data_IF_816342617738
#
_entry.id   IF_816342617738
#
_cell.length_a   1.000
_cell.length_b   1.000
_cell.length_c   1.000
_cell.angle_alpha   90.00
_cell.angle_beta   90.00
_cell.angle_gamma   90.00
#
_symmetry.space_group_name_H-M   'P 1'
#
loop_
_entity.id
_entity.type
_entity.pdbx_description
1 polymer ?
#
# COMPACT_ATOMS: atom_id res chain seq x y z
N UNK A 1 -13.99 -16.70 -4.81
CA UNK A 1 -14.58 -14.92 -5.44
C UNK A 1 -15.08 -14.36 -6.66
N UNK A 2 -13.49 -14.21 -6.71
CA UNK A 2 -13.55 -13.70 -8.23
C UNK A 2 -14.61 -14.49 -9.40
N UNK A 3 -14.59 -15.59 -8.91
CA UNK A 3 -15.69 -16.34 -10.33
C UNK A 3 -17.11 -15.76 -10.23
N UNK A 4 -17.67 -15.10 -9.11
CA UNK A 4 -19.02 -14.46 -9.06
C UNK A 4 -19.23 -13.05 -9.73
N UNK A 5 -18.05 -12.48 -9.55
CA UNK A 5 -18.02 -11.08 -10.37
C UNK A 5 -18.09 -10.79 -11.91
N UNK A 6 -17.26 -11.93 -12.80
CA UNK A 6 -17.19 -11.95 -13.80
C UNK A 6 -18.40 -12.42 -14.28
N UNK A 7 -19.23 -13.67 -13.63
CA UNK A 7 -20.42 -13.77 -13.95
C UNK A 7 -21.30 -12.91 -14.15
N UNK A 8 -21.49 -12.29 -13.15
CA UNK A 8 -22.32 -11.28 -13.07
C UNK A 8 -21.72 -9.97 -13.95
N UNK A 9 -21.07 -9.25 -14.41
CA UNK A 9 -20.42 -8.51 -15.56
C UNK A 9 -21.03 -9.35 -16.82
N UNK A 10 -21.08 -10.27 -17.33
CA UNK A 10 -21.40 -11.42 -18.20
C UNK A 10 -22.99 -10.97 -18.22
N UNK A 11 -23.29 -11.14 -17.20
CA UNK A 11 -25.08 -11.08 -17.16
C UNK A 11 -25.15 -9.81 -17.05
N UNK A 12 -24.76 -8.99 -16.56
CA UNK A 12 -24.88 -7.30 -17.02
C UNK A 12 -25.03 -7.25 -18.54
N UNK A 13 -24.21 -7.66 -19.52
CA UNK A 13 -23.70 -7.09 -20.46
C UNK A 13 -25.19 -8.05 -21.64
N UNK A 14 -24.98 -9.21 -21.02
CA UNK A 14 -26.53 -9.81 -22.07
C UNK A 14 -27.82 -9.42 -21.80
N UNK A 15 -28.05 -9.14 -20.43
CA UNK A 15 -29.43 -8.40 -20.00
C UNK A 15 -29.10 -6.87 -20.34
N UNK A 16 -28.39 -6.08 -20.85
CA UNK A 16 -28.15 -4.61 -21.56
C UNK A 16 -28.51 -4.82 -22.96
N UNK A 17 -28.15 -6.25 -23.59
CA UNK A 17 -28.43 -5.96 -24.77
C UNK A 17 -30.05 -6.84 -25.29
N UNK A 18 -30.44 -7.39 -24.33
CA UNK A 18 -32.10 -8.09 -24.92
C UNK A 18 -32.80 -7.13 -24.15
N UNK A 19 -32.35 -6.12 -23.35
CA UNK A 19 -33.35 -5.25 -23.31
C UNK A 19 -32.97 -3.95 -24.62
N UNK A 20 -32.43 -3.46 -24.80
CA UNK A 20 -31.82 -3.00 -26.22
C UNK A 20 -32.49 -3.27 -27.64
N UNK A 21 -32.21 -4.83 -27.54
CA UNK A 21 -33.20 -5.36 -28.96
C UNK A 21 -34.60 -5.26 -28.61
N UNK A 22 -35.34 -5.91 -27.12
CA UNK A 22 -36.72 -5.29 -27.03
C UNK A 22 -37.24 -4.11 -27.35
N UNK A 23 -36.28 -3.38 -27.12
CA UNK A 23 -36.29 -1.62 -26.81
C UNK A 23 -36.28 -1.08 -28.72
N UNK A 24 -35.71 -1.79 -29.20
CA UNK A 24 -35.66 -1.54 -30.81
C UNK A 24 -36.88 -2.26 -31.35
N UNK A 25 -37.24 -3.47 -31.06
CA UNK A 25 -38.78 -4.43 -31.30
C UNK A 25 -39.82 -3.33 -31.34
N UNK A 26 -39.98 -2.67 -30.31
CA UNK A 26 -40.94 -1.97 -29.91
C UNK A 26 -40.61 -0.66 -30.52
N UNK A 27 -40.05 -0.11 -30.83
CA UNK A 27 -39.48 1.03 -31.72
C UNK A 27 -40.11 1.05 -32.86
N UNK A 28 -39.80 -0.21 -33.86
CA UNK A 28 -40.33 0.03 -35.12
C UNK A 28 -41.49 -0.45 -34.97
N UNK A 29 -42.26 -1.07 -34.02
CA UNK A 29 -44.06 -1.36 -34.14
C UNK A 29 -44.67 -0.28 -33.67
N UNK A 30 -44.37 0.35 -32.96
CA UNK A 30 -44.24 2.11 -32.97
C UNK A 30 -44.22 2.78 -34.14
N UNK A 31 -43.21 2.84 -34.71
CA UNK A 31 -42.89 3.71 -35.48
C UNK A 31 -43.53 3.29 -37.35
N UNK A 32 -44.08 1.67 -36.96
CA UNK A 32 -44.88 1.09 -37.99
C UNK A 32 -46.38 1.56 -37.89
N UNK A 33 -46.93 2.86 -37.45
CA UNK A 33 -48.11 2.77 -36.95
C UNK A 33 -48.53 1.71 -36.32
N UNK A 34 -48.31 0.48 -35.39
CA UNK A 34 -48.89 -0.32 -35.40
C UNK A 34 -49.05 -1.72 -36.79
N UNK A 35 -48.58 -1.17 -37.50
CA UNK A 35 -49.23 -2.07 -39.05
C UNK A 35 -48.05 -3.10 -39.36
N UNK A 36 -46.98 -3.25 -38.51
CA UNK A 36 -46.05 -4.72 -38.61
C UNK A 36 -46.44 -5.71 -37.48
N UNK A 37 -46.58 -6.91 -38.42
CA UNK A 37 -46.94 -7.89 -37.72
C UNK A 37 -45.72 -8.10 -37.19
N UNK A 38 -45.84 -9.15 -35.90
CA UNK A 38 -44.47 -9.52 -34.93
C UNK A 38 -44.18 -10.82 -35.55
N UNK A 39 -43.19 -10.70 -36.69
CA UNK A 39 -42.43 -11.70 -37.97
C UNK A 39 -40.95 -11.82 -37.50
N UNK A 40 -40.69 -12.75 -38.13
CA UNK A 40 -38.88 -12.63 -38.24
C UNK A 40 -38.42 -11.65 -38.85
N UNK A 41 -39.10 -10.99 -39.96
CA UNK A 41 -38.65 -9.71 -40.37
C UNK A 41 -38.46 -8.51 -39.85
N UNK A 42 -39.49 -8.25 -38.76
CA UNK A 42 -39.12 -7.27 -37.72
C UNK A 42 -38.19 -7.92 -36.74
N UNK A 43 -38.06 -9.13 -36.50
CA UNK A 43 -37.03 -9.23 -35.76
C UNK A 43 -35.41 -8.71 -35.99
N UNK A 44 -34.94 -9.43 -37.34
CA UNK A 44 -34.13 -9.34 -38.02
C UNK A 44 -33.55 -7.49 -38.09
N UNK A 45 -34.94 -6.96 -38.42
CA UNK A 45 -34.63 -5.60 -38.91
C UNK A 45 -34.04 -4.79 -37.49
N UNK A 46 -35.05 -5.24 -36.14
CA UNK A 46 -34.07 -4.86 -34.72
C UNK A 46 -33.09 -5.47 -34.50
N UNK A 47 -32.23 -6.73 -34.88
CA UNK A 47 -31.27 -7.68 -34.34
C UNK A 47 -29.88 -6.94 -34.90
N UNK A 48 -30.27 -6.69 -36.34
CA UNK A 48 -28.64 -5.95 -37.61
C UNK A 48 -28.18 -4.88 -36.84
N UNK A 49 -29.58 -3.96 -36.33
CA UNK A 49 -28.40 -2.65 -36.47
C UNK A 49 -27.66 -2.87 -34.37
N UNK A 50 -28.56 -3.97 -34.13
CA UNK A 50 -28.44 -4.30 -32.38
C UNK A 50 -26.97 -4.55 -32.63
N UNK A 51 -26.53 -5.40 -33.60
CA UNK A 51 -25.03 -6.30 -33.64
C UNK A 51 -24.42 -5.12 -33.94
N UNK A 52 -24.48 -3.91 -35.08
CA UNK A 52 -23.57 -2.72 -35.16
C UNK A 52 -23.44 -2.13 -34.15
N UNK A 53 -24.06 -1.99 -33.34
CA UNK A 53 -24.17 -0.84 -32.31
C UNK A 53 -23.19 -1.66 -31.06
N UNK A 54 -23.18 -2.87 -31.14
CA UNK A 54 -22.53 -3.38 -30.01
C UNK A 54 -20.95 -3.36 -30.66
N UNK A 55 -20.77 -3.56 -31.66
CA UNK A 55 -19.64 -3.82 -32.67
C UNK A 55 -18.77 -2.51 -32.53
N UNK A 56 -19.33 -1.41 -32.80
CA UNK A 56 -19.09 -0.04 -32.17
C UNK A 56 -18.63 -0.16 -30.60
N UNK A 57 -19.77 -0.42 -29.85
CA UNK A 57 -19.09 -0.30 -28.49
C UNK A 57 -17.84 -0.86 -27.97
N UNK A 58 -17.76 -2.46 -28.03
CA UNK A 58 -17.15 -3.08 -27.69
C UNK A 58 -15.49 -2.69 -28.08
N UNK A 59 -15.62 -2.22 -29.59
CA UNK A 59 -14.40 -1.67 -30.30
C UNK A 59 -13.82 -0.21 -29.68
N UNK A 60 -14.66 0.42 -28.95
CA UNK A 60 -14.75 1.81 -28.52
C UNK A 60 -14.05 1.48 -26.73
N UNK A 61 -14.71 0.28 -25.82
CA UNK A 61 -14.57 0.42 -25.00
C UNK A 61 -12.81 -0.68 -24.59
N UNK A 62 -12.81 -1.36 -25.62
CA UNK A 62 -11.15 -2.33 -25.23
C UNK A 62 -10.54 -2.35 -26.46
N UNK A 63 -10.24 -0.99 -27.55
CA UNK A 63 -9.25 -0.57 -28.13
C UNK A 63 -9.07 1.09 -28.13
N UNK A 64 -9.85 2.14 -28.55
CA UNK A 64 -9.80 3.28 -28.31
C UNK A 64 -9.63 3.58 -26.90
N UNK A 65 -10.51 3.34 -26.07
CA UNK A 65 -10.05 4.15 -24.85
C UNK A 65 -8.62 3.37 -24.57
N UNK A 66 -8.04 2.33 -24.19
CA UNK A 66 -6.96 1.99 -23.49
C UNK A 66 -5.94 2.80 -24.54
N UNK A 67 -6.35 2.90 -25.99
CA UNK A 67 -5.08 2.69 -26.63
C UNK A 67 -4.84 4.74 -26.90
N UNK A 68 -6.15 5.48 -26.82
CA UNK A 68 -5.66 6.63 -26.65
C UNK A 68 -6.56 7.34 -25.74
N UNK A 69 -7.71 7.45 -25.11
CA UNK A 69 -8.16 7.86 -24.17
C UNK A 69 -7.00 7.87 -22.60
N UNK A 70 -6.66 6.69 -22.72
CA UNK A 70 -6.00 6.21 -21.10
C UNK A 70 -4.89 7.20 -21.42
N UNK A 71 -4.26 6.88 -22.50
CA UNK A 71 -2.54 8.21 -22.73
C UNK A 71 -2.76 9.17 -22.99
N UNK A 72 -4.24 10.05 -22.48
CA UNK A 72 -4.31 11.38 -22.96
C UNK A 72 -4.35 12.03 -24.46
N UNK A 73 -3.77 10.88 -25.09
CA UNK A 73 -4.59 11.39 -26.59
C UNK A 73 -5.68 11.74 -26.95
N UNK A 74 -6.52 12.99 -26.52
CA UNK A 74 -7.90 13.02 -26.67
C UNK A 74 -8.38 13.74 -28.21
N UNK A 75 -7.09 13.81 -29.20
CA UNK A 75 -7.68 14.55 -30.48
C UNK A 75 -7.59 12.91 -31.09
N UNK A 76 -6.62 12.25 -31.58
CA UNK A 76 -6.88 11.23 -32.04
C UNK A 76 -7.95 10.09 -31.63
N UNK A 77 -8.32 9.91 -30.28
CA UNK A 77 -9.55 9.25 -30.00
C UNK A 77 -10.76 10.13 -30.28
N UNK A 78 -11.11 11.28 -30.23
CA UNK A 78 -12.37 11.99 -30.91
C UNK A 78 -12.37 11.52 -32.46
N UNK A 79 -11.51 12.11 -33.60
CA UNK A 79 -10.73 11.48 -34.86
C UNK A 79 -11.27 9.99 -35.26
N UNK A 80 -10.42 9.40 -34.35
CA UNK A 80 -10.98 7.65 -34.36
C UNK A 80 -12.56 7.17 -34.10
N UNK A 81 -13.02 7.66 -33.15
CA UNK A 81 -14.44 7.62 -32.56
C UNK A 81 -15.60 8.03 -33.74
N UNK A 82 -15.49 9.25 -34.05
CA UNK A 82 -15.76 10.34 -35.22
C UNK A 82 -15.94 8.61 -36.47
N UNK A 83 -14.60 8.44 -36.78
CA UNK A 83 -14.91 7.28 -37.90
C UNK A 83 -15.46 5.63 -37.89
N UNK A 84 -15.55 5.64 -36.82
CA UNK A 84 -15.95 4.63 -36.09
C UNK A 84 -17.21 4.19 -35.87
N UNK A 85 -17.69 5.79 -35.30
CA UNK A 85 -19.48 6.09 -35.77
C UNK A 85 -20.16 6.08 -36.97
N UNK A 86 -19.23 6.74 -38.08
CA UNK A 86 -19.66 7.35 -39.43
C UNK A 86 -19.37 5.97 -39.90
N UNK A 87 -18.72 4.62 -39.62
CA UNK A 87 -18.09 3.65 -40.33
C UNK A 87 -19.35 2.26 -40.10
N UNK A 88 -19.88 2.64 -38.65
CA UNK A 88 -21.26 1.61 -38.13
C UNK A 88 -22.28 2.28 -38.72
N UNK A 89 -22.83 3.34 -38.89
CA UNK A 89 -23.64 3.61 -39.69
C UNK A 89 -23.77 3.70 -41.25
N UNK A 90 -22.64 3.73 -41.46
CA UNK A 90 -22.91 3.52 -43.07
C UNK A 90 -23.26 2.06 -43.06
N UNK A 91 -22.67 0.71 -41.92
CA UNK A 91 -22.70 -0.90 -42.88
C UNK A 91 -23.95 -0.90 -41.97
N UNK A 92 -24.51 -0.84 -41.24
CA UNK A 92 -26.04 -0.58 -40.70
C UNK A 92 -26.91 -0.27 -41.82
N UNK A 93 -26.81 1.07 -42.30
CA UNK A 93 -27.27 1.37 -43.58
C UNK A 93 -27.31 0.27 -45.07
N UNK A 94 -26.14 -0.23 -45.11
CA UNK A 94 -26.24 -0.31 -46.38
C UNK A 94 -26.90 -2.11 -46.36
N UNK A 95 -26.68 -2.47 -44.70
CA UNK A 95 -26.91 -3.89 -44.56
C UNK A 95 -28.18 -3.85 -45.11
N UNK A 96 -29.13 -2.61 -43.73
CA UNK A 96 -30.74 -3.20 -43.97
C UNK A 96 -31.31 -2.28 -45.12
N UNK A 97 -30.66 -1.69 -46.17
CA UNK A 97 -31.04 -1.52 -47.52
C UNK A 97 -30.86 -2.70 -48.13
N UNK A 98 -30.33 -3.83 -48.20
CA UNK A 98 -29.93 -4.86 -48.90
C UNK A 98 -31.07 -5.83 -48.07
N UNK A 99 -30.95 -5.79 -47.06
CA UNK A 99 -32.28 -6.85 -46.62
C UNK A 99 -34.06 -6.59 -46.77
N UNK A 100 -34.09 -4.94 -47.13
CA UNK A 100 -35.15 -4.44 -46.91
C UNK A 100 -35.54 -4.93 -48.86
N UNK A 101 -36.87 -5.28 -48.85
CA UNK A 101 -37.67 -5.53 -50.09
C UNK A 101 -37.94 -4.29 -51.07
N UNK A 102 -37.43 -3.71 -51.98
CA UNK A 102 -37.87 -2.84 -52.66
C UNK A 102 -39.10 -2.19 -53.00
N UNK A 103 -40.42 -2.51 -52.64
CA UNK A 103 -41.85 -2.47 -52.15
C UNK A 103 -42.20 -2.09 -50.63
N UNK A 104 -41.16 -2.46 -50.05
CA UNK A 104 -41.76 -2.11 -48.88
C UNK A 104 -40.71 -0.88 -47.96
N UNK A 105 -40.34 -0.08 -48.46
CA UNK A 105 -39.86 0.84 -47.47
C UNK A 105 -40.60 1.92 -48.07
N UNK A 106 -41.44 2.77 -47.24
CA UNK A 106 -41.73 4.12 -47.53
C UNK A 106 -40.34 4.70 -47.56
N UNK A 107 -40.55 5.99 -47.72
CA UNK A 107 -39.55 7.00 -48.23
C UNK A 107 -38.94 7.64 -46.88
N UNK A 108 -39.19 6.89 -45.60
CA UNK A 108 -38.92 7.18 -44.18
C UNK A 108 -37.61 6.72 -43.69
N UNK A 109 -37.52 5.30 -44.68
CA UNK A 109 -36.33 4.30 -44.27
C UNK A 109 -35.70 4.30 -44.99
N UNK A 110 -35.38 4.96 -46.19
CA UNK A 110 -34.82 5.38 -47.11
C UNK A 110 -33.68 6.13 -46.89
N UNK A 111 -33.19 6.84 -45.76
CA UNK A 111 -31.79 7.33 -45.47
C UNK A 111 -31.82 7.39 -44.47
N UNK A 112 -31.73 6.45 -43.18
CA UNK A 112 -31.43 6.43 -41.55
C UNK A 112 -30.26 6.61 -41.12
N UNK A 113 -29.02 7.12 -42.18
CA UNK A 113 -27.87 7.51 -41.58
C UNK A 113 -27.96 7.90 -40.38
N UNK A 114 -27.75 9.47 -40.12
CA UNK A 114 -28.23 10.14 -39.11
C UNK A 114 -28.83 9.51 -37.77
N UNK A 115 -29.89 8.86 -37.85
CA UNK A 115 -30.37 7.88 -36.87
C UNK A 115 -29.64 6.98 -36.52
N UNK A 116 -29.20 5.95 -37.14
CA UNK A 116 -27.72 5.14 -36.76
C UNK A 116 -26.34 5.93 -36.11
N UNK A 117 -26.06 6.71 -36.96
CA UNK A 117 -24.80 7.38 -36.04
C UNK A 117 -25.65 8.50 -34.91
N UNK A 118 -26.22 8.46 -34.72
CA UNK A 118 -26.54 9.52 -33.38
C UNK A 118 -26.99 8.27 -32.20
N UNK A 119 -28.04 7.17 -32.59
CA UNK A 119 -27.94 6.12 -31.85
C UNK A 119 -26.60 5.40 -31.31
N UNK A 120 -25.93 5.15 -32.20
CA UNK A 120 -24.56 4.80 -32.19
C UNK A 120 -23.80 5.47 -30.90
N UNK A 121 -23.78 6.71 -31.29
CA UNK A 121 -23.18 8.04 -30.31
C UNK A 121 -23.76 7.46 -29.13
N UNK A 122 -25.19 7.37 -28.63
CA UNK A 122 -25.69 7.20 -27.67
C UNK A 122 -25.33 5.77 -27.32
N UNK A 123 -25.17 4.87 -27.41
CA UNK A 123 -24.93 3.56 -26.61
C UNK A 123 -23.38 3.69 -26.45
N UNK A 124 -21.97 4.17 -27.65
CA UNK A 124 -21.00 4.24 -27.49
C UNK A 124 -21.03 5.47 -26.04
N UNK A 125 -21.44 6.73 -25.70
CA UNK A 125 -21.46 7.68 -24.74
C UNK A 125 -22.00 6.82 -23.38
N UNK A 126 -22.97 6.38 -23.31
CA UNK A 126 -23.71 5.73 -22.21
C UNK A 126 -22.46 4.94 -21.36
N UNK A 127 -22.13 3.74 -22.40
CA UNK A 127 -21.08 2.51 -21.80
C UNK A 127 -20.12 2.98 -21.56
N UNK A 128 -19.31 4.32 -22.54
CA UNK A 128 -18.17 5.07 -21.65
C UNK A 128 -18.21 5.53 -20.92
N UNK A 129 -19.18 6.60 -20.64
CA UNK A 129 -19.61 7.23 -19.18
C UNK A 129 -19.82 6.35 -17.63
N UNK A 130 -20.49 4.83 -18.30
CA UNK A 130 -20.51 3.88 -17.10
C UNK A 130 -18.74 3.15 -16.80
N UNK A 131 -18.32 2.74 -17.96
CA UNK A 131 -16.83 2.47 -17.55
C UNK A 131 -15.81 3.67 -16.58
N UNK A 132 -16.27 4.71 -17.14
CA UNK A 132 -15.68 5.54 -16.28
C UNK A 132 -16.00 6.22 -14.86
N UNK A 133 -17.38 6.04 -14.45
CA UNK A 133 -17.72 6.34 -13.25
C UNK A 133 -16.86 4.69 -12.42
N UNK A 134 -17.17 3.47 -13.17
CA UNK A 134 -16.53 2.37 -12.97
C UNK A 134 -15.07 2.54 -12.11
N UNK A 135 -14.42 2.57 -13.45
CA UNK A 135 -12.62 2.97 -13.09
C UNK A 135 -12.62 4.43 -12.34
N UNK A 136 -13.40 5.59 -12.05
CA UNK A 136 -13.38 6.36 -10.86
C UNK A 136 -13.58 5.84 -9.37
N UNK A 137 -14.36 5.09 -9.55
CA UNK A 137 -14.38 4.22 -8.03
C UNK A 137 -13.66 3.57 -7.65
N UNK A 138 -12.96 2.38 -8.65
CA UNK A 138 -11.93 1.64 -8.45
C UNK A 138 -10.93 2.64 -7.90
N UNK A 139 -10.99 4.08 -8.48
CA UNK A 139 -9.35 4.21 -8.19
C UNK A 139 -9.51 4.94 -6.78
N UNK A 140 -10.87 5.16 -6.11
CA UNK A 140 -10.95 6.06 -5.14
C UNK A 140 -10.74 4.92 -4.15
N UNK A 141 -11.09 3.34 -4.18
CA UNK A 141 -10.84 2.37 -3.35
C UNK A 141 -9.08 2.30 -3.33
N UNK A 142 -8.92 2.31 -4.37
CA UNK A 142 -7.37 2.14 -4.40
C UNK A 142 -6.80 2.88 -3.69
N UNK A 143 -6.96 4.52 -3.77
CA UNK A 143 -6.42 5.73 -2.85
C UNK A 143 -6.58 5.69 -1.79
N UNK A 144 -7.74 5.09 -1.06
CA UNK A 144 -8.32 5.12 0.19
C UNK A 144 -7.35 3.85 0.92
N UNK A 145 -6.89 2.57 0.10
CA UNK A 145 -5.77 1.57 1.03
C UNK A 145 -4.93 1.96 0.83
N UNK A 146 -3.85 2.85 -0.55
CA UNK A 146 -3.12 3.19 0.04
C UNK A 146 -2.46 4.13 1.40
N UNK A 147 -3.90 4.67 1.29
CA UNK A 147 -3.47 6.42 2.46
C UNK A 147 -3.84 5.46 3.66
N UNK A 148 -4.31 4.42 4.03
CA UNK A 148 -4.36 3.14 4.71
C UNK A 148 -3.14 2.74 5.32
N UNK A 149 -2.66 2.43 4.16
CA UNK A 149 -0.98 1.48 4.58
C UNK A 149 -0.15 2.45 4.69
N UNK A 150 -0.31 3.70 4.45
CA UNK A 150 0.46 4.59 5.14
C UNK A 150 0.46 5.22 6.14
N UNK A 151 -0.80 5.32 6.87
CA UNK A 151 -1.16 5.22 8.13
C UNK A 151 -0.53 4.24 8.97
N UNK A 152 -0.70 3.15 8.52
CA UNK A 152 -0.18 1.99 9.27
C UNK A 152 1.59 1.77 9.09
N UNK A 153 1.85 1.80 8.41
CA UNK A 153 2.98 2.18 8.12
C UNK A 153 4.24 3.46 9.14
N UNK A 154 3.37 3.96 9.27
CA UNK A 154 3.72 5.73 10.13
C UNK A 154 3.28 4.89 11.56
N UNK A 155 2.17 4.73 11.68
CA UNK A 155 2.14 4.05 13.08
C UNK A 155 3.05 3.31 13.38
N UNK A 156 3.39 2.09 12.58
CA UNK A 156 4.24 1.04 13.10
C UNK A 156 5.84 1.72 13.17
N UNK A 157 6.55 2.48 12.31
CA UNK A 157 7.77 3.21 13.00
C UNK A 157 7.85 3.61 13.46
N UNK A 158 6.50 4.78 14.41
CA UNK A 158 6.41 5.54 15.50
C UNK A 158 6.39 4.73 16.47
N UNK A 159 5.87 3.53 16.49
CA UNK A 159 5.73 2.55 17.85
C UNK A 159 7.31 1.57 18.21
N UNK A 160 8.06 1.40 16.64
CA UNK A 160 9.65 0.92 17.14
C UNK A 160 10.48 1.91 17.53
N UNK A 161 10.12 3.30 17.03
CA UNK A 161 10.86 4.69 17.69
C UNK A 161 10.56 4.79 19.17
N UNK A 162 9.45 4.61 19.40
CA UNK A 162 8.89 4.57 20.98
C UNK A 162 9.64 3.69 21.55
N UNK A 163 9.73 2.23 21.08
CA UNK A 163 9.83 1.12 21.82
C UNK A 163 11.58 0.55 22.12
N UNK A 164 12.41 1.62 21.23
CA UNK A 164 13.72 2.16 21.67
C UNK A 164 14.15 2.84 22.87
N UNK A 165 13.01 3.60 23.25
CA UNK A 165 12.72 4.08 24.45
C UNK A 165 12.51 3.41 25.84
N UNK A 166 13.32 2.12 26.79
CA UNK A 166 13.14 1.78 27.46
C UNK A 166 12.26 2.45 28.66
N UNK A 167 10.91 2.52 28.76
CA UNK A 167 10.21 3.59 29.86
C UNK A 167 10.38 3.33 31.33
N UNK A 168 10.87 2.14 31.40
CA UNK A 168 10.89 1.30 32.92
C UNK A 168 12.06 1.58 33.13
N UNK A 169 13.26 1.29 32.27
CA UNK A 169 14.58 2.37 32.46
C UNK A 169 14.40 3.79 33.37
N UNK A 170 13.69 4.41 32.52
CA UNK A 170 14.18 5.93 32.49
C UNK A 170 13.45 6.15 33.50
N UNK A 171 12.04 5.84 34.34
CA UNK A 171 11.22 6.30 35.50
C UNK A 171 12.56 5.48 36.39
N UNK A 172 12.81 4.51 36.01
CA UNK A 172 13.63 3.79 37.03
C UNK A 172 15.19 4.54 37.65
N UNK A 173 15.93 5.40 36.31
CA UNK A 173 16.58 6.14 36.93
C UNK A 173 16.95 7.68 37.11
N UNK A 174 15.08 8.15 36.74
CA UNK A 174 14.49 9.42 37.53
C UNK A 174 14.18 9.48 39.02
N UNK A 175 13.66 8.21 39.27
CA UNK A 175 13.59 7.69 40.66
C UNK A 175 14.66 7.43 41.55
N UNK A 176 15.79 7.34 41.01
CA UNK A 176 17.03 6.64 41.36
C UNK A 176 18.01 8.17 41.55
N UNK A 177 17.46 8.83 40.82
CA UNK A 177 18.33 11.05 40.84
C UNK A 177 17.27 11.51 42.46
N UNK A 178 15.79 11.12 42.13
CA UNK A 178 15.12 11.57 42.69
C UNK A 178 15.53 11.35 44.37
N UNK A 179 16.06 10.30 44.42
CA UNK A 179 16.52 9.71 45.73
C UNK A 179 17.88 9.92 46.42
N UNK A 180 18.41 10.50 45.64
CA UNK A 180 19.53 10.67 45.70
C UNK A 180 19.66 12.30 45.94
N UNK A 181 19.14 13.23 45.16
CA UNK A 181 18.49 14.26 45.67
C UNK A 181 18.08 14.88 47.24
N UNK A 182 17.37 13.88 47.46
CA UNK A 182 17.11 13.81 48.88
C UNK A 182 17.95 13.53 49.68
N UNK A 183 18.90 13.31 49.89
CA UNK A 183 19.95 12.84 50.68
C UNK A 183 21.13 13.63 50.29
N UNK A 184 21.78 14.76 49.37
CA UNK A 184 22.23 15.70 49.06
C UNK A 184 23.36 14.54 48.44
N UNK A 185 23.29 14.24 47.89
CA UNK A 185 24.32 13.19 47.49
C UNK A 185 25.49 13.74 46.27
N UNK A 186 26.39 13.74 46.39
CA UNK A 186 27.47 14.25 45.68
C UNK A 186 27.37 13.87 44.02
N UNK A 187 27.13 12.39 44.14
CA UNK A 187 27.06 11.95 42.69
C UNK A 187 25.59 12.56 41.75
N UNK A 188 24.87 13.19 42.19
CA UNK A 188 23.37 13.05 41.85
C UNK A 188 23.94 14.14 40.21
N UNK A 189 25.24 15.09 40.42
CA UNK A 189 25.10 16.05 38.78
C UNK A 189 25.63 14.60 37.92
N UNK A 190 26.57 13.55 38.33
CA UNK A 190 27.03 13.07 37.49
C UNK A 190 26.17 11.99 36.93
N UNK A 191 25.05 11.62 37.65
CA UNK A 191 23.91 10.66 37.32
C UNK A 191 23.24 11.37 36.52
N UNK A 192 22.97 12.87 36.45
CA UNK A 192 21.90 13.60 35.62
C UNK A 192 22.93 13.40 33.91
N UNK A 193 24.23 13.17 34.10
CA UNK A 193 24.77 13.37 33.34
C UNK A 193 25.09 12.34 32.60
N UNK A 194 24.94 11.13 32.86
CA UNK A 194 24.99 10.31 32.36
C UNK A 194 23.86 9.49 32.01
N UNK A 195 22.33 10.42 32.38
CA UNK A 195 21.47 9.55 31.98
C UNK A 195 20.89 10.66 30.59
N UNK A 196 21.26 11.57 30.55
CA UNK A 196 21.36 12.61 29.77
C UNK A 196 21.92 12.07 28.47
N UNK A 197 23.94 11.69 28.45
CA UNK A 197 23.95 10.94 27.39
C UNK A 197 23.60 9.83 26.39
N UNK A 198 22.96 9.22 27.95
CA UNK A 198 22.36 8.22 27.55
C UNK A 198 21.21 8.21 26.32
N UNK A 199 20.57 9.23 26.75
CA UNK A 199 19.13 8.99 25.77
C UNK A 199 19.59 10.12 24.60
N UNK A 200 20.36 10.88 25.24
CA UNK A 200 21.34 11.03 23.63
C UNK A 200 21.29 10.41 22.80
N UNK A 201 22.46 9.29 22.98
CA UNK A 201 22.35 8.34 22.32
C UNK A 201 21.46 7.59 21.67
N UNK A 202 20.51 7.23 22.53
CA UNK A 202 19.11 6.50 22.03
C UNK A 202 18.40 7.34 21.40
N UNK A 203 18.15 8.78 21.37
CA UNK A 203 17.62 9.38 20.43
C UNK A 203 17.57 10.21 19.33
N UNK A 204 19.36 9.96 19.26
CA UNK A 204 20.25 10.80 17.55
C UNK A 204 20.98 9.53 17.24
N UNK A 205 21.94 9.54 17.83
CA UNK A 205 22.93 7.87 17.29
C UNK A 205 22.46 6.19 17.00
N UNK A 206 21.34 6.43 17.63
CA UNK A 206 20.42 5.21 17.13
C UNK A 206 19.72 5.22 15.37
N UNK A 207 19.61 6.34 15.12
CA UNK A 207 19.57 6.84 13.55
C UNK A 207 20.15 6.71 12.97
N UNK A 208 21.35 6.69 13.20
CA UNK A 208 22.50 6.13 11.91
C UNK A 208 22.67 4.76 11.61
N UNK A 209 22.85 4.70 10.21
CA UNK A 209 23.18 3.09 10.14
C UNK A 209 24.97 2.62 10.92
N UNK A 210 25.78 3.36 11.07
CA UNK A 210 26.89 2.97 12.03
C UNK A 210 27.13 4.04 12.93
N UNK A 211 27.83 3.96 13.87
CA UNK A 211 28.49 4.53 14.93
C UNK A 211 30.15 3.76 14.99
N UNK A 212 30.83 5.06 15.23
CA UNK A 212 32.18 4.15 16.27
C UNK A 212 32.17 3.03 17.28
N UNK A 213 32.74 1.87 17.19
CA UNK A 213 32.92 1.24 18.43
C UNK A 213 33.51 1.49 19.54
N UNK A 214 34.10 2.77 19.98
CA UNK A 214 34.47 3.73 20.72
C UNK A 214 32.85 4.50 21.38
N UNK A 215 32.17 4.48 20.42
CA UNK A 215 31.09 5.47 20.66
C UNK A 215 30.01 4.63 21.41
N UNK A 216 29.73 3.30 20.53
CA UNK A 216 29.13 2.09 21.40
C UNK A 216 29.83 1.61 23.05
N UNK A 217 31.08 1.33 22.93
CA UNK A 217 31.40 1.55 24.34
C UNK A 217 31.46 2.13 25.62
N UNK A 218 31.45 3.67 25.04
CA UNK A 218 30.82 4.88 25.68
C UNK A 218 29.57 4.44 26.37
N UNK A 219 29.05 4.47 25.56
CA UNK A 219 27.27 4.10 25.43
C UNK A 219 27.48 3.14 26.77
N UNK A 220 28.12 1.89 26.06
CA UNK A 220 27.63 0.68 27.27
C UNK A 220 28.21 1.01 28.59
N UNK A 221 29.41 1.86 28.91
CA UNK A 221 29.99 2.36 30.18
C UNK A 221 28.87 2.72 31.22
N UNK A 222 28.70 4.00 30.29
CA UNK A 222 27.65 5.02 31.01
C UNK A 222 26.13 3.97 31.25
N UNK A 223 25.37 3.39 30.39
CA UNK A 223 24.37 2.07 30.61
C UNK A 223 24.95 1.06 31.90
N UNK A 224 25.81 0.30 32.38
CA UNK A 224 26.50 -0.40 33.27
C UNK A 224 26.36 0.63 34.51
N UNK A 225 27.19 1.53 34.06
CA UNK A 225 27.51 2.37 35.71
C UNK A 225 25.87 2.70 36.15
N UNK A 226 24.66 3.35 35.65
CA UNK A 226 23.39 3.37 36.06
C UNK A 226 22.90 2.31 36.20
N UNK A 227 23.09 1.16 35.86
CA UNK A 227 21.78 -0.21 36.26
C UNK A 227 23.28 -0.27 37.51
N UNK A 228 24.46 -0.57 37.72
CA UNK A 228 25.03 -0.75 39.09
C UNK A 228 24.61 0.68 40.31
N UNK A 229 24.19 1.73 40.21
CA UNK A 229 23.59 2.89 41.12
C UNK A 229 22.08 2.08 41.58
N UNK A 230 21.55 1.79 40.31
CA UNK A 230 20.02 1.17 40.99
C UNK A 230 20.05 0.13 41.19
N UNK A 231 20.98 -0.85 41.44
CA UNK A 231 20.79 -2.21 42.29
C UNK A 231 21.71 -1.70 43.42
N UNK A 232 22.28 -0.43 43.91
CA UNK A 232 22.81 -0.11 45.30
C UNK A 232 23.77 -1.11 46.04
N UNK A 233 24.63 -1.47 44.83
CA UNK A 233 25.96 -2.51 44.79
C UNK A 233 25.79 -3.77 45.08
N UNK A 234 24.26 -4.26 45.33
CA UNK A 234 24.19 -5.23 46.01
C UNK A 234 24.77 -6.89 45.40
N UNK A 235 25.25 -6.14 44.27
CA UNK A 235 25.03 -7.36 43.16
C UNK A 235 26.75 -6.61 43.04
N UNK A 236 27.49 -8.23 42.95
CA UNK A 236 28.86 -7.62 42.11
C UNK A 236 28.95 -7.55 40.54
N UNK A 237 29.03 -6.28 40.17
CA UNK A 237 29.41 -5.94 38.58
C UNK A 237 30.73 -5.63 37.69
N UNK A 238 31.26 -6.45 36.95
CA UNK A 238 32.91 -6.42 36.58
C UNK A 238 32.13 -6.14 35.39
N UNK A 239 33.13 -5.08 35.08
CA UNK A 239 33.22 -4.22 33.31
C UNK A 239 34.61 -4.17 32.89
N UNK A 240 35.08 -4.74 31.93
CA UNK A 240 36.46 -4.75 31.73
C UNK A 240 36.73 -4.62 29.93
N UNK A 241 37.47 -4.16 29.66
CA UNK A 241 37.50 -3.92 27.83
C UNK A 241 38.83 -4.22 28.10
N UNK A 242 39.47 -5.34 26.77
CA UNK A 242 40.72 -5.84 27.08
C UNK A 242 41.11 -5.48 25.18
N UNK A 243 42.52 -5.18 24.93
CA UNK A 243 42.58 -4.86 23.84
C UNK A 243 42.45 -3.46 23.26
N UNK A 244 43.38 -3.27 22.33
CA UNK A 244 43.37 -1.92 21.49
C UNK A 244 41.82 -1.75 20.56
N UNK A 245 41.06 -0.79 20.97
CA UNK A 245 39.91 -0.41 20.18
C UNK A 245 40.15 -0.10 18.70
N UNK A 246 39.40 -0.89 18.30
CA UNK A 246 39.39 -0.64 17.16
C UNK A 246 38.48 0.18 16.28
N UNK A 247 39.89 1.28 15.28
CA UNK A 247 38.40 2.40 14.55
C UNK A 247 37.89 1.88 13.62
N UNK A 248 36.77 1.26 13.90
CA UNK A 248 36.31 0.25 13.05
C UNK A 248 34.16 0.96 13.55
N UNK A 249 33.58 0.66 12.58
CA UNK A 249 31.84 1.14 12.83
C UNK A 249 30.81 -0.63 13.06
N UNK A 250 30.08 -0.27 13.80
CA UNK A 250 28.89 -1.17 14.31
C UNK A 250 27.75 -0.58 13.88
N UNK A 251 26.67 -1.45 13.98
CA UNK A 251 25.01 -0.74 14.23
C UNK A 251 25.39 -0.35 15.87
N UNK A 252 24.49 0.90 15.76
CA UNK A 252 24.28 1.10 17.17
C UNK A 252 23.29 0.41 18.45
N UNK A 253 23.25 0.25 19.06
CA UNK A 253 22.83 -0.71 20.04
C UNK A 253 23.04 -1.83 20.17
N UNK A 254 24.10 -2.61 19.56
CA UNK A 254 24.00 -3.89 18.91
C UNK A 254 24.33 -4.57 20.36
N UNK A 255 24.66 -4.27 20.99
CA UNK A 255 25.25 -4.93 22.28
C UNK A 255 24.49 -4.60 23.36
N UNK A 256 23.43 -3.53 23.49
CA UNK A 256 22.44 -3.26 24.51
C UNK A 256 21.62 -4.44 25.03
N UNK A 257 21.13 -5.13 24.31
CA UNK A 257 20.07 -6.23 24.09
C UNK A 257 20.79 -7.25 25.11
N UNK A 258 21.68 -7.56 25.02
CA UNK A 258 22.70 -8.85 25.72
C UNK A 258 22.59 -8.36 27.12
N UNK A 259 23.53 -7.04 27.34
CA UNK A 259 23.63 -6.37 28.77
C UNK A 259 22.31 -6.08 29.25
N UNK A 260 21.20 -5.75 28.80
CA UNK A 260 19.91 -5.53 29.57
C UNK A 260 19.27 -6.65 30.04
N UNK A 261 19.35 -7.92 29.18
CA UNK A 261 18.93 -9.56 29.53
C UNK A 261 19.84 -9.46 30.69
N UNK A 262 20.71 -9.60 30.50
CA UNK A 262 22.10 -10.02 32.01
C UNK A 262 21.73 -9.70 33.02
N UNK A 263 21.14 -8.01 33.33
CA UNK A 263 20.51 -7.38 34.46
C UNK A 263 19.24 -7.46 34.15
N UNK A 264 18.53 -8.17 33.48
CA UNK A 264 16.89 -8.69 33.39
C UNK A 264 16.67 -9.77 34.33
N UNK A 265 17.28 -10.71 33.86
CA UNK A 265 17.42 -12.35 34.32
C UNK A 265 18.50 -12.71 35.13
N UNK A 266 19.88 -12.11 35.24
CA UNK A 266 20.49 -12.59 36.06
C UNK A 266 20.19 -12.49 37.53
N UNK A 267 19.52 -11.84 38.04
CA UNK A 267 19.09 -11.55 39.53
C UNK A 267 17.48 -12.51 39.89
N UNK A 268 16.84 -13.13 39.09
CA UNK A 268 15.79 -13.66 39.45
C UNK A 268 15.63 -14.83 40.97
N UNK A 269 16.98 -15.47 40.56
CA UNK A 269 17.10 -16.65 41.62
C UNK A 269 18.06 -16.17 43.13
N UNK A 270 17.39 -16.55 44.40
CA UNK A 270 17.97 -16.00 45.14
C UNK A 270 18.95 -17.32 45.72
N UNK A 271 20.44 -17.26 45.07
CA UNK A 271 21.51 -17.48 45.35
C UNK A 271 22.00 -16.64 46.20
N UNK A 272 22.90 -16.73 47.22
CA UNK A 272 23.82 -16.03 48.18
C UNK A 272 24.35 -14.93 48.00
N UNK A 273 24.86 -14.91 46.70
CA UNK A 273 25.69 -13.87 45.76
C UNK A 273 25.88 -13.86 44.70
N UNK A 274 24.87 -13.22 43.45
CA UNK A 274 24.88 -12.71 42.22
C UNK A 274 25.83 -12.00 41.84
N UNK A 275 25.97 -11.93 40.47
CA UNK A 275 27.31 -11.39 40.52
C UNK A 275 27.07 -11.17 38.61
N UNK A 276 27.21 -9.78 37.82
CA UNK A 276 27.30 -10.05 36.43
C UNK A 276 28.67 -9.65 36.13
N UNK A 277 29.07 -10.38 35.15
CA UNK A 277 30.56 -9.90 34.47
C UNK A 277 30.29 -9.46 33.48
N UNK A 278 30.71 -8.23 32.95
CA UNK A 278 31.21 -8.07 31.47
C UNK A 278 32.48 -7.77 30.92
N UNK A 279 33.06 -9.00 30.00
CA UNK A 279 34.43 -8.68 29.47
C UNK A 279 34.37 -8.59 27.86
N UNK A 280 34.99 -7.31 27.65
CA UNK A 280 34.69 -6.93 25.86
C UNK A 280 36.26 -7.53 25.97
N UNK A 281 36.73 -8.31 24.65
CA UNK A 281 37.53 -8.78 24.20
C UNK A 281 38.19 -8.01 22.76
N UNK A 282 38.99 -7.79 22.55
CA UNK A 282 39.49 -7.15 21.12
C UNK A 282 40.78 -8.02 20.96
N UNK A 283 40.37 -9.02 19.87
CA UNK A 283 41.30 -9.96 19.34
C UNK A 283 41.51 -9.38 17.54
N UNK A 284 42.32 -9.25 17.41
CA UNK A 284 42.75 -8.75 15.66
C UNK A 284 43.27 -10.38 15.29
N UNK A 285 42.13 -11.10 14.65
CA UNK A 285 42.71 -12.40 13.73
C UNK A 285 42.60 -12.20 12.36
N UNK A 286 43.96 -11.71 11.62
CA UNK A 286 43.88 -11.62 10.50
C UNK A 286 42.14 -10.13 9.95
N UNK A 287 41.79 -10.44 9.31
CA UNK A 287 41.46 -9.03 9.14
C UNK A 287 39.73 -9.27 10.18
N UNK A 288 39.44 -10.19 10.80
CA UNK A 288 38.25 -9.69 11.10
C UNK A 288 37.92 -9.44 13.01
N UNK A 289 37.12 -8.77 13.56
CA UNK A 289 37.34 -8.50 15.14
C UNK A 289 36.06 -9.33 15.66
N UNK A 290 37.22 -10.60 16.54
CA UNK A 290 36.26 -10.83 17.51
C UNK A 290 35.87 -10.25 18.15
N UNK A 291 34.42 -9.99 18.81
CA UNK A 291 33.74 -9.59 20.12
C UNK A 291 33.56 -10.66 20.54
N UNK A 292 33.89 -11.14 21.90
CA UNK A 292 33.44 -11.81 23.09
C UNK A 292 32.98 -11.40 24.23
N UNK A 293 31.41 -11.50 23.77
CA UNK A 293 31.07 -10.80 25.82
C UNK A 293 30.63 -11.83 26.38
N UNK A 294 31.55 -12.16 27.49
CA UNK A 294 31.24 -13.46 28.30
C UNK A 294 30.40 -12.65 29.63
N UNK A 295 28.73 -13.23 29.65
CA UNK A 295 28.30 -12.75 30.56
C UNK A 295 27.86 -14.06 31.46
N UNK A 296 28.68 -13.71 32.57
CA UNK A 296 28.05 -14.85 33.77
C UNK A 296 27.21 -14.25 34.24
N UNK A 297 25.98 -14.53 34.67
CA UNK A 297 25.59 -14.74 35.71
C UNK A 297 24.43 -16.27 36.11
N UNK A 298 24.75 -16.02 37.22
CA UNK A 298 24.55 -17.91 38.26
C UNK A 298 23.14 -17.51 38.52
N UNK A 299 22.56 -18.57 37.68
CA UNK A 299 21.19 -19.22 38.04
C UNK A 299 21.18 -20.31 39.43
#
# INVERSE_FOLDING_TARGET
MVNRYDKFKIYSHVLFWICSITFAISAFYVASDHKLILNSDLFLRALIPNIGFALAVYFNLYLLIPKFLKNKNYIFYTFWLIILLAISAILIQLIFTYLSEPRSLSDQFRNMFSSHFFTALFYVGITSLFKFVKDWLKLQEIKLKITQIEREKLEAELNTLKSQLNPHFLFNSLNNIYSLSLVNSPRTPEIILKLSDLMRHVLYESRENFISVKEELNFLSNFIELQKIRLNNEIEIQYLIEGEVPDTKVIPLIFEPFIDNAFKHGLRNPAPLPYIHVFIYFQQIRCDLRLRITLIARD
#
